data_IF_207464212284
#
_entry.id   IF_207464212284
#
_cell.length_a   1.000
_cell.length_b   1.000
_cell.length_c   1.000
_cell.angle_alpha   90.00
_cell.angle_beta   90.00
_cell.angle_gamma   90.00
#
_symmetry.space_group_name_H-M   'P 1'
#
loop_
_entity.id
_entity.type
_entity.pdbx_description
1 polymer ?
#
# COMPACT_ATOMS: atom_id res chain seq x y z
N UNK A 1 -38.64 14.18 2.98
CA UNK A 1 -38.13 15.72 2.30
C UNK A 1 -36.61 15.28 3.25
N UNK A 2 -35.60 14.75 2.57
CA UNK A 2 -34.07 14.70 3.18
C UNK A 2 -33.71 16.20 3.39
N UNK A 3 -33.94 16.80 4.02
CA UNK A 3 -32.80 18.30 4.23
C UNK A 3 -31.27 17.73 4.98
N UNK A 4 -30.60 17.37 4.20
CA UNK A 4 -28.94 17.20 4.05
C UNK A 4 -28.70 18.65 4.03
N UNK A 5 -27.95 18.70 5.40
CA UNK A 5 -27.88 20.26 5.68
C UNK A 5 -26.80 20.84 4.30
N UNK A 6 -26.69 22.20 3.77
CA UNK A 6 -25.89 22.60 2.87
C UNK A 6 -24.30 22.71 3.08
N UNK A 7 -24.33 22.71 4.42
CA UNK A 7 -22.89 22.93 5.07
C UNK A 7 -21.97 21.99 5.24
N UNK A 8 -22.55 20.57 4.84
CA UNK A 8 -22.13 18.97 5.05
C UNK A 8 -21.44 19.45 3.50
N UNK A 9 -22.76 19.68 2.48
CA UNK A 9 -22.09 19.35 1.25
C UNK A 9 -21.31 20.44 0.51
N UNK A 10 -21.31 21.25 0.86
CA UNK A 10 -19.78 22.19 1.41
C UNK A 10 -18.86 22.00 1.67
N UNK A 11 -18.47 21.42 2.73
CA UNK A 11 -17.05 21.32 3.19
C UNK A 11 -16.23 19.62 2.74
N UNK A 12 -17.32 18.99 2.39
CA UNK A 12 -16.88 17.57 1.26
C UNK A 12 -16.68 18.14 -0.08
N UNK A 13 -17.29 19.20 -0.75
CA UNK A 13 -16.80 19.86 -1.87
C UNK A 13 -15.34 20.95 -1.78
N UNK A 14 -14.96 21.51 -0.40
CA UNK A 14 -14.34 21.98 -0.17
C UNK A 14 -12.83 21.11 0.17
N UNK A 15 -12.80 20.01 1.00
CA UNK A 15 -12.26 19.15 1.03
C UNK A 15 -11.83 18.19 -0.22
N UNK A 16 -13.13 17.98 -1.48
CA UNK A 16 -12.52 17.26 -2.46
C UNK A 16 -11.46 17.67 -3.23
N UNK A 17 -12.12 19.55 -3.22
CA UNK A 17 -10.84 20.99 -3.95
C UNK A 17 -10.21 20.66 -3.20
N UNK A 18 -9.47 20.33 -2.36
CA UNK A 18 -7.98 20.40 -1.89
C UNK A 18 -7.17 19.43 -2.16
N UNK A 19 -7.87 18.21 -2.04
CA UNK A 19 -7.52 16.92 -2.39
C UNK A 19 -7.15 16.84 -4.08
N UNK A 20 -7.88 17.36 -4.56
CA UNK A 20 -7.50 17.94 -5.99
C UNK A 20 -6.64 18.65 -6.61
N UNK A 21 -6.30 19.89 -5.57
CA UNK A 21 -5.73 20.45 -5.54
C UNK A 21 -4.03 20.09 -5.51
N UNK A 22 -4.13 19.21 -4.69
CA UNK A 22 -3.17 18.64 -4.00
C UNK A 22 -2.43 17.70 -5.02
N UNK A 23 -3.09 17.25 -5.52
CA UNK A 23 -3.02 15.73 -6.69
C UNK A 23 -2.33 16.90 -7.82
N UNK A 24 -3.18 17.33 -8.00
CA UNK A 24 -2.73 18.17 -9.54
C UNK A 24 -1.41 18.95 -9.07
N UNK A 25 -0.61 19.34 -7.56
CA UNK A 25 0.09 20.07 -7.41
C UNK A 25 1.43 18.58 -7.68
N UNK A 26 0.68 17.76 -7.03
CA UNK A 26 2.11 16.26 -6.83
C UNK A 26 2.40 15.97 -8.30
N UNK A 27 1.48 15.97 -9.55
CA UNK A 27 1.28 15.91 -10.56
C UNK A 27 2.49 16.56 -11.08
N UNK A 28 2.00 18.21 -11.24
CA UNK A 28 2.78 18.73 -12.00
C UNK A 28 4.51 18.52 -11.05
N UNK A 29 4.90 18.55 -9.94
CA UNK A 29 6.14 18.19 -9.50
C UNK A 29 7.00 16.93 -9.76
N UNK A 30 5.71 15.80 -10.48
CA UNK A 30 6.41 14.53 -10.86
C UNK A 30 6.92 14.80 -12.17
N UNK A 31 6.52 15.73 -12.92
CA UNK A 31 6.44 16.40 -14.45
C UNK A 31 7.89 17.15 -14.85
N UNK A 32 7.74 18.06 -13.65
CA UNK A 32 9.11 18.84 -13.22
C UNK A 32 10.46 17.83 -13.06
N UNK A 33 9.97 16.95 -12.11
CA UNK A 33 11.13 16.14 -11.54
C UNK A 33 11.64 15.07 -13.01
N UNK A 34 10.46 14.67 -13.49
CA UNK A 34 10.83 13.45 -14.93
C UNK A 34 11.73 14.54 -16.03
N UNK A 35 11.35 15.80 -15.97
CA UNK A 35 12.25 16.93 -17.33
C UNK A 35 13.66 17.24 -16.35
N UNK A 36 13.44 17.66 -15.15
CA UNK A 36 14.78 17.37 -14.65
C UNK A 36 16.08 16.14 -14.83
N UNK A 37 15.58 14.91 -14.43
CA UNK A 37 16.29 13.75 -15.00
C UNK A 37 16.09 13.21 -16.42
N UNK A 38 15.41 13.71 -16.72
CA UNK A 38 15.86 13.77 -18.44
C UNK A 38 16.54 14.33 -19.19
N UNK A 39 16.80 15.85 -18.60
CA UNK A 39 17.82 16.71 -18.73
C UNK A 39 19.23 16.75 -18.37
N UNK A 40 19.47 15.70 -17.22
CA UNK A 40 20.87 14.87 -16.43
C UNK A 40 21.25 13.78 -16.96
N UNK A 41 20.23 12.77 -17.39
CA UNK A 41 20.79 11.86 -18.54
C UNK A 41 21.34 12.33 -19.09
N UNK A 42 20.67 13.27 -20.22
CA UNK A 42 21.30 14.52 -21.23
C UNK A 42 22.30 14.44 -21.45
N UNK A 43 22.53 15.18 -20.57
CA UNK A 43 23.85 15.85 -20.00
C UNK A 43 24.99 14.86 -19.26
N UNK A 44 24.29 13.90 -18.85
CA UNK A 44 25.62 12.48 -19.02
C UNK A 44 25.99 11.95 -19.78
N UNK A 45 25.12 11.94 -20.86
CA UNK A 45 25.60 11.28 -21.74
C UNK A 45 26.61 11.82 -22.66
N UNK A 46 26.25 13.24 -22.82
CA UNK A 46 27.35 14.41 -23.69
C UNK A 46 28.42 14.20 -22.92
N UNK A 47 28.46 14.06 -21.37
CA UNK A 47 29.64 14.10 -20.67
C UNK A 47 31.05 13.08 -21.24
N UNK A 48 30.41 12.06 -21.45
CA UNK A 48 30.31 10.37 -21.55
C UNK A 48 31.23 10.59 -23.13
N UNK A 49 30.19 11.26 -24.07
CA UNK A 49 30.82 11.25 -25.04
C UNK A 49 31.99 12.73 -25.53
N UNK A 50 32.21 13.11 -24.65
CA UNK A 50 33.07 14.43 -24.39
C UNK A 50 34.42 13.41 -23.81
N UNK A 51 34.04 12.81 -22.87
CA UNK A 51 35.27 12.11 -22.34
C UNK A 51 36.00 10.88 -23.03
N UNK A 52 34.78 10.23 -24.01
CA UNK A 52 35.57 9.20 -25.33
C UNK A 52 36.62 10.27 -26.09
N UNK A 53 35.70 11.38 -26.75
CA UNK A 53 36.23 12.13 -27.94
C UNK A 53 38.03 12.84 -27.15
N UNK A 54 38.33 13.36 -25.86
CA UNK A 54 39.32 13.55 -25.49
C UNK A 54 40.57 12.22 -25.01
N UNK A 55 39.85 11.11 -24.50
CA UNK A 55 40.42 10.03 -24.63
C UNK A 55 40.98 9.41 -26.11
N UNK A 56 40.18 9.13 -27.01
CA UNK A 56 40.96 8.95 -28.48
C UNK A 56 42.12 10.27 -28.79
N UNK A 57 42.25 11.70 -28.40
CA UNK A 57 42.51 12.44 -29.07
C UNK A 57 44.28 12.36 -28.14
N UNK A 58 44.00 11.78 -26.94
CA UNK A 58 44.99 11.87 -26.18
C UNK A 58 45.76 10.54 -26.27
N UNK A 59 44.96 9.50 -26.96
CA UNK A 59 45.73 8.11 -27.87
C UNK A 59 46.63 8.73 -29.37
N UNK A 60 45.59 9.34 -29.61
CA UNK A 60 46.22 9.97 -31.15
C UNK A 60 47.62 10.35 -31.01
N UNK A 61 47.95 11.35 -29.76
CA UNK A 61 48.97 12.51 -29.83
C UNK A 61 49.90 11.27 -29.20
N UNK A 62 49.84 10.14 -28.87
CA UNK A 62 50.57 9.52 -27.46
C UNK A 62 51.78 8.59 -28.01
N UNK A 63 50.35 7.90 -30.09
CA UNK A 63 51.55 7.37 -30.64
C UNK A 63 52.13 8.40 -31.81
N UNK A 64 51.87 9.90 -31.91
CA UNK A 64 52.51 10.69 -32.77
C UNK A 64 54.04 10.61 -32.24
N UNK A 65 53.79 10.92 -30.79
CA UNK A 65 54.97 11.20 -29.63
C UNK A 65 56.28 9.99 -29.76
N UNK A 66 54.89 8.60 -29.52
CA UNK A 66 55.99 7.75 -29.57
C UNK A 66 56.89 7.36 -31.10
N UNK A 67 55.94 7.10 -32.37
CA UNK A 67 57.01 7.60 -33.66
C UNK A 67 58.12 8.82 -33.33
N UNK A 68 57.64 10.21 -32.54
CA UNK A 68 58.56 10.89 -33.11
C UNK A 68 60.21 10.73 -31.97
N UNK A 69 59.67 10.07 -31.00
CA UNK A 69 61.20 9.31 -29.90
C UNK A 69 61.70 8.21 -30.74
N UNK A 70 60.53 7.34 -31.50
CA UNK A 70 61.34 6.25 -32.27
C UNK A 70 62.50 7.30 -33.59
N UNK A 71 61.78 7.96 -34.23
CA UNK A 71 62.78 8.61 -34.86
C UNK A 71 63.54 9.12 -34.27
N UNK A 72 63.75 10.04 -33.28
CA UNK A 72 65.15 10.66 -32.48
C UNK A 72 66.02 9.54 -32.23
N UNK A 73 65.56 8.54 -31.77
CA UNK A 73 66.21 7.36 -31.15
C UNK A 73 67.33 6.47 -32.45
N UNK A 74 66.37 6.63 -33.41
CA UNK A 74 67.18 6.21 -34.55
C UNK A 74 68.36 6.88 -35.39
N UNK A 75 68.19 8.95 -35.21
CA UNK A 75 68.79 9.42 -35.80
C UNK A 75 69.96 9.95 -34.85
N UNK A 76 69.63 9.33 -33.17
CA UNK A 76 71.08 9.53 -32.17
C UNK A 76 72.06 8.16 -32.57
N UNK A 77 71.80 6.85 -32.88
CA UNK A 77 72.02 6.05 -33.28
C UNK A 77 72.95 5.89 -34.35
N UNK A 78 72.49 6.59 -35.26
CA UNK A 78 73.17 7.53 -36.59
C UNK A 78 74.20 8.29 -36.54
N UNK A 79 73.78 9.29 -35.54
CA UNK A 79 74.69 10.25 -35.21
C UNK A 79 76.33 9.73 -34.15
N UNK A 80 75.65 8.26 -33.64
CA UNK A 80 76.90 7.84 -33.03
C UNK A 80 78.24 7.43 -33.24
N UNK A 81 78.16 7.42 -34.76
CA UNK A 81 79.60 7.23 -35.29
C UNK A 81 80.47 8.25 -35.91
N UNK A 82 79.98 9.91 -35.50
CA UNK A 82 80.67 11.04 -35.50
C UNK A 82 80.74 11.41 -34.62
N UNK A 83 81.89 11.94 -33.98
CA UNK A 83 82.22 12.22 -32.29
C UNK A 83 80.98 13.94 -32.36
N UNK A 84 79.83 13.35 -31.42
CA UNK A 84 79.46 14.70 -30.82
C UNK A 84 80.18 15.67 -30.04
N UNK A 85 80.02 16.87 -30.88
CA UNK A 85 80.23 18.29 -30.01
C UNK A 85 79.60 18.50 -28.43
N UNK A 86 80.67 19.11 -27.84
CA UNK A 86 79.95 19.41 -26.65
C UNK A 86 79.05 20.63 -26.32
N UNK A 87 78.86 21.03 -27.43
CA UNK A 87 77.39 21.88 -27.96
C UNK A 87 76.44 20.92 -27.67
N UNK A 88 76.42 19.59 -28.23
CA UNK A 88 75.25 18.90 -28.65
C UNK A 88 74.74 18.51 -27.11
N UNK A 89 76.15 18.06 -26.18
CA UNK A 89 75.98 17.12 -24.76
C UNK A 89 75.00 18.23 -23.77
N UNK A 90 75.37 19.20 -24.08
CA UNK A 90 74.79 20.46 -23.22
C UNK A 90 73.30 20.71 -23.59
N UNK A 91 72.71 20.37 -24.73
CA UNK A 91 71.40 20.79 -25.34
C UNK A 91 70.77 19.88 -24.61
N UNK A 92 71.02 18.04 -24.96
CA UNK A 92 70.77 16.64 -24.32
C UNK A 92 70.50 16.61 -22.74
N UNK A 93 71.74 17.58 -22.32
CA UNK A 93 71.48 17.96 -20.88
C UNK A 93 70.36 18.40 -20.05
N UNK A 94 70.36 19.47 -20.80
CA UNK A 94 68.84 20.64 -20.33
C UNK A 94 67.97 19.72 -20.84
N UNK A 95 67.25 19.34 -22.07
CA UNK A 95 66.35 18.46 -22.73
C UNK A 95 66.01 17.39 -21.59
N UNK A 96 66.88 16.55 -21.04
CA UNK A 96 66.79 15.86 -19.82
C UNK A 96 66.64 16.07 -18.44
N UNK A 97 67.08 17.15 -17.82
CA UNK A 97 66.64 17.86 -16.88
C UNK A 97 65.03 18.21 -17.25
N UNK A 98 64.48 19.15 -18.57
CA UNK A 98 63.13 19.57 -18.40
C UNK A 98 62.43 18.48 -18.66
N UNK A 99 62.60 17.23 -19.25
CA UNK A 99 61.66 16.16 -19.34
C UNK A 99 61.50 15.32 -17.71
N UNK A 100 62.74 15.19 -16.95
CA UNK A 100 62.91 14.88 -15.38
C UNK A 100 61.46 16.04 -14.89
N UNK A 101 61.56 17.01 -14.84
CA UNK A 101 60.79 18.06 -14.51
C UNK A 101 59.27 18.07 -14.82
N UNK A 102 58.96 18.14 -16.31
CA UNK A 102 57.52 17.78 -16.60
C UNK A 102 56.96 16.12 -15.97
N UNK A 103 58.05 15.10 -15.57
CA UNK A 103 57.96 13.76 -15.00
C UNK A 103 57.32 13.88 -14.15
N UNK A 104 57.99 14.64 -13.19
CA UNK A 104 57.46 14.75 -11.89
C UNK A 104 56.62 15.63 -11.55
N UNK A 105 55.84 16.40 -12.40
CA UNK A 105 54.85 17.16 -12.61
C UNK A 105 53.68 16.47 -12.37
N UNK A 106 53.49 15.48 -13.50
CA UNK A 106 52.36 14.86 -13.65
C UNK A 106 52.44 14.00 -13.05
N UNK A 107 53.30 13.02 -12.60
CA UNK A 107 53.14 12.33 -11.87
C UNK A 107 52.75 12.70 -10.21
N UNK A 108 53.00 14.03 -9.86
CA UNK A 108 52.09 15.14 -9.05
C UNK A 108 50.24 15.31 -9.34
N UNK A 109 50.18 15.23 -10.18
CA UNK A 109 49.45 15.35 -11.04
C UNK A 109 48.09 14.32 -10.81
N UNK A 110 48.55 13.20 -11.30
CA UNK A 110 48.20 11.94 -11.43
C UNK A 110 47.86 11.65 -9.37
N UNK A 111 49.24 11.70 -8.50
CA UNK A 111 48.55 11.50 -7.26
C UNK A 111 47.56 12.31 -6.68
N UNK A 112 47.19 13.54 -6.82
CA UNK A 112 46.09 14.72 -6.78
C UNK A 112 45.15 13.65 -6.95
N UNK A 113 44.94 13.23 -8.71
CA UNK A 113 43.79 12.97 -9.61
C UNK A 113 43.42 11.51 -8.39
N UNK A 114 44.32 11.06 -7.91
CA UNK A 114 44.32 9.46 -7.24
C UNK A 114 43.31 9.93 -6.15
N UNK A 115 43.30 10.83 -5.37
CA UNK A 115 43.12 11.08 -4.25
C UNK A 115 41.54 11.57 -4.12
N UNK A 116 41.11 12.40 -5.37
CA UNK A 116 39.97 12.63 -5.58
C UNK A 116 39.17 11.83 -6.26
N UNK A 117 39.86 10.52 -6.51
CA UNK A 117 38.75 9.80 -7.13
C UNK A 117 39.10 8.87 -5.99
N UNK A 118 39.41 8.36 -4.85
CA UNK A 118 39.54 7.88 -3.60
C UNK A 118 38.50 8.40 -2.95
N UNK A 119 38.52 9.65 -2.29
CA UNK A 119 37.30 10.82 -2.10
C UNK A 119 35.84 10.70 -2.43
N UNK A 120 35.67 10.26 -3.98
CA UNK A 120 34.37 10.30 -4.42
C UNK A 120 34.09 9.11 -4.22
N UNK A 121 34.96 7.36 -4.57
CA UNK A 121 34.74 6.32 -3.92
C UNK A 121 33.91 6.24 -2.70
N UNK A 122 34.51 6.95 -1.75
CA UNK A 122 34.01 7.13 -0.33
C UNK A 122 32.57 7.37 -0.19
N UNK A 123 32.64 8.32 -1.12
CA UNK A 123 31.32 9.36 -1.08
C UNK A 123 30.09 8.70 -1.56
N UNK A 124 30.25 7.67 -2.73
CA UNK A 124 29.52 7.08 -3.25
C UNK A 124 29.12 5.85 -2.26
N UNK A 125 30.53 5.20 -1.79
CA UNK A 125 29.36 4.09 -0.80
C UNK A 125 28.96 4.39 0.07
N UNK A 126 29.16 5.66 0.81
CA UNK A 126 28.06 6.51 1.62
C UNK A 126 27.01 6.53 1.46
N UNK A 127 26.68 7.18 -0.04
CA UNK A 127 25.46 7.70 -0.92
C UNK A 127 24.61 6.23 -0.80
N UNK A 128 25.34 4.87 -1.37
CA UNK A 128 24.74 3.81 -1.60
C UNK A 128 24.26 3.13 -0.02
N UNK A 129 24.77 3.31 1.02
CA UNK A 129 24.48 3.16 2.11
C UNK A 129 23.07 3.87 2.60
N UNK A 130 23.53 5.16 2.90
CA UNK A 130 21.88 5.80 2.89
C UNK A 130 21.28 5.41 1.88
N UNK A 131 21.08 5.40 0.44
CA UNK A 131 19.90 4.67 0.05
C UNK A 131 19.56 3.29 0.56
N UNK A 132 20.27 2.48 1.14
CA UNK A 132 19.51 1.19 1.23
C UNK A 132 18.73 1.33 2.71
N UNK A 133 19.64 1.86 3.69
CA UNK A 133 18.50 2.69 4.60
C UNK A 133 17.40 3.37 4.74
N UNK A 134 17.24 4.42 3.79
CA UNK A 134 15.80 4.82 3.43
C UNK A 134 15.14 3.66 2.51
N UNK A 135 15.65 3.05 1.66
CA UNK A 135 14.70 2.09 1.07
C UNK A 135 14.18 0.84 2.18
N UNK A 136 14.80 0.60 3.06
CA UNK A 136 14.31 -0.33 4.16
C UNK A 136 13.43 0.43 4.81
N UNK A 137 13.39 1.92 5.23
CA UNK A 137 12.37 2.80 5.99
C UNK A 137 11.20 2.89 5.11
N UNK A 138 11.35 3.03 3.87
CA UNK A 138 10.36 3.28 3.05
C UNK A 138 9.22 1.79 2.53
N UNK A 139 9.94 0.85 2.72
CA UNK A 139 9.24 -0.75 3.35
C UNK A 139 8.63 -0.37 4.31
N UNK A 140 9.43 -0.34 5.59
CA UNK A 140 8.49 -0.64 6.94
C UNK A 140 7.57 1.27 6.68
N UNK A 141 7.23 2.22 6.33
CA UNK A 141 6.48 2.98 6.26
C UNK A 141 5.10 2.40 5.20
N UNK A 142 5.17 1.73 4.28
CA UNK A 142 4.47 1.06 3.49
C UNK A 142 3.42 -0.05 4.39
N UNK A 143 4.18 -0.84 5.06
CA UNK A 143 3.94 -1.77 5.52
C UNK A 143 2.64 -1.24 7.11
N UNK A 144 3.66 0.07 7.51
CA UNK A 144 2.35 0.76 9.13
C UNK A 144 0.74 1.46 7.92
N UNK A 145 0.94 1.86 6.59
CA UNK A 145 0.18 2.13 6.20
C UNK A 145 -1.12 0.94 5.62
N UNK A 146 -0.21 0.14 5.28
CA UNK A 146 -1.36 -0.68 4.92
C UNK A 146 -1.62 -1.29 6.49
N UNK A 147 -1.29 -1.04 7.63
CA UNK A 147 -1.84 -1.58 8.94
C UNK A 147 -3.28 -0.99 9.09
N UNK A 148 -2.49 0.55 9.38
CA UNK A 148 -3.63 1.35 9.16
C UNK A 148 -4.66 1.70 8.40
N UNK A 149 -4.49 1.30 6.76
CA UNK A 149 -6.37 1.10 6.49
C UNK A 149 -6.63 0.07 6.78
N UNK A 150 -6.24 -1.22 6.97
CA UNK A 150 -6.74 -2.03 7.56
C UNK A 150 -7.51 -1.64 9.25
N UNK A 151 -6.93 -1.17 9.81
CA UNK A 151 -7.30 -0.77 11.19
C UNK A 151 -8.59 0.16 11.06
N UNK A 152 -8.87 1.11 10.28
CA UNK A 152 -9.94 2.24 9.81
C UNK A 152 -10.65 1.05 9.06
N UNK A 153 -10.45 0.06 8.02
CA UNK A 153 -11.74 -0.56 7.35
C UNK A 153 -12.31 -1.03 8.70
N UNK A 154 -11.12 -2.16 9.45
CA UNK A 154 -12.32 -3.20 10.33
C UNK A 154 -12.55 -2.02 11.66
N UNK A 155 -12.42 -0.71 11.92
CA UNK A 155 -13.31 0.19 12.70
C UNK A 155 -14.54 0.49 12.37
N UNK A 156 -14.57 0.84 11.02
CA UNK A 156 -15.54 1.44 10.09
C UNK A 156 -16.59 0.32 9.99
N UNK A 157 -16.10 -0.88 9.82
CA UNK A 157 -17.14 -2.41 9.74
C UNK A 157 -17.82 -2.82 11.09
N UNK A 158 -17.21 -2.20 11.95
CA UNK A 158 -17.13 -2.57 13.21
C UNK A 158 -18.38 -1.53 14.09
N UNK A 159 -17.69 -0.33 13.57
CA UNK A 159 -18.95 0.63 13.92
C UNK A 159 -20.39 0.48 13.03
N UNK A 160 -20.26 0.00 12.09
CA UNK A 160 -21.76 -0.41 11.16
C UNK A 160 -21.92 -1.49 11.79
N UNK A 161 -21.51 -2.24 12.22
CA UNK A 161 -22.44 -3.79 12.69
C UNK A 161 -23.09 -3.00 14.14
N UNK A 162 -22.34 -2.44 14.91
CA UNK A 162 -23.02 -2.13 16.16
C UNK A 162 -23.98 -0.31 16.03
N UNK A 163 -24.03 0.18 14.92
CA UNK A 163 -24.92 1.01 14.52
C UNK A 163 -26.30 -0.22 14.11
N UNK A 164 -25.80 -1.29 13.22
CA UNK A 164 -27.07 -2.05 12.63
C UNK A 164 -27.70 -2.53 14.07
N UNK A 165 -26.80 -3.47 14.81
CA UNK A 165 -27.07 -3.99 16.61
C UNK A 165 -28.45 -2.99 17.30
N UNK A 166 -27.96 -1.92 17.00
CA UNK A 166 -28.41 -0.48 17.73
C UNK A 166 -30.04 -0.82 17.20
N UNK A 167 -30.37 -0.05 15.45
CA UNK A 167 -31.25 -0.17 15.40
C UNK A 167 -32.77 -1.14 15.56
N UNK A 168 -31.75 -2.85 15.47
CA UNK A 168 -32.56 -4.03 15.35
C UNK A 168 -33.05 -4.25 17.35
N UNK A 169 -32.04 -3.44 17.80
CA UNK A 169 -32.52 -3.48 19.41
C UNK A 169 -33.49 -2.30 19.29
N UNK A 170 -33.42 -1.31 18.98
CA UNK A 170 -34.48 -0.23 18.88
C UNK A 170 -35.92 -0.79 18.32
N UNK A 171 -36.02 -1.55 17.54
CA UNK A 171 -36.97 -1.99 16.63
C UNK A 171 -37.50 -3.18 17.34
N UNK A 172 -37.09 -4.10 18.15
CA UNK A 172 -37.48 -5.12 19.12
C UNK A 172 -38.24 -4.35 20.15
N UNK A 173 -37.29 -3.71 20.66
CA UNK A 173 -37.92 -3.21 21.90
C UNK A 173 -39.34 -2.09 21.48
N UNK A 174 -39.33 -1.64 20.50
CA UNK A 174 -40.46 -0.49 19.87
C UNK A 174 -41.73 -2.06 19.73
N UNK A 175 -41.32 -2.96 19.38
CA UNK A 175 -42.08 -4.23 18.42
C UNK A 175 -42.61 -4.58 20.26
N UNK A 176 -42.03 -5.10 21.06
CA UNK A 176 -42.34 -5.40 22.59
C UNK A 176 -43.36 -4.62 23.38
N UNK A 177 -43.04 -3.39 23.68
CA UNK A 177 -43.93 -2.37 24.00
C UNK A 177 -45.17 -2.46 23.25
N UNK A 178 -45.00 -2.41 21.84
CA UNK A 178 -46.42 -2.41 21.32
C UNK A 178 -47.44 -4.07 21.66
N UNK A 179 -46.75 -5.13 21.51
CA UNK A 179 -47.25 -6.29 21.98
C UNK A 179 -47.49 -6.42 23.36
N UNK A 180 -47.02 -5.92 24.39
CA UNK A 180 -47.54 -5.76 25.74
C UNK A 180 -48.46 -4.62 26.10
N UNK A 181 -48.87 -3.44 25.15
CA UNK A 181 -49.76 -2.95 25.20
C UNK A 181 -50.94 -3.23 24.64
N UNK A 182 -50.84 -4.00 23.04
CA UNK A 182 -52.07 -4.93 22.58
C UNK A 182 -52.52 -6.23 24.09
N UNK A 183 -51.43 -6.49 24.35
CA UNK A 183 -51.84 -7.71 25.53
C UNK A 183 -52.89 -6.91 26.87
N UNK A 184 -52.41 -6.08 27.42
CA UNK A 184 -53.07 -5.29 28.29
C UNK A 184 -54.38 -4.85 27.91
N UNK A 185 -54.28 -4.67 26.64
CA UNK A 185 -55.99 -4.07 26.23
C UNK A 185 -56.80 -4.75 25.86
N UNK A 186 -56.43 -6.65 25.74
CA UNK A 186 -57.20 -7.68 25.60
C UNK A 186 -57.64 -8.29 26.72
N UNK A 187 -56.65 -7.91 28.15
CA UNK A 187 -56.84 -8.69 29.16
C UNK A 187 -57.81 -7.86 29.65
N UNK A 188 -57.94 -5.94 29.42
CA UNK A 188 -59.26 -5.22 30.07
C UNK A 188 -60.47 -5.71 29.13
N UNK A 189 -60.11 -6.19 27.72
CA UNK A 189 -61.19 -6.85 27.40
C UNK A 189 -62.02 -8.18 27.52
N UNK A 190 -61.34 -8.83 28.15
CA UNK A 190 -61.57 -10.44 28.65
C UNK A 190 -62.18 -9.86 30.03
N UNK A 191 -61.59 -9.02 30.91
CA UNK A 191 -62.16 -8.62 31.78
C UNK A 191 -63.62 -8.37 32.31
N UNK A 192 -63.55 -7.40 30.93
CA UNK A 192 -65.09 -6.64 30.95
C UNK A 192 -65.91 -7.43 30.49
N UNK A 193 -65.64 -8.76 29.62
CA UNK A 193 -66.28 -9.91 29.48
C UNK A 193 -66.67 -10.72 30.18
N UNK A 194 -66.07 -10.66 31.23
CA UNK A 194 -66.24 -11.53 32.96
C UNK A 194 -66.96 -11.02 33.79
N UNK A 195 -66.59 -9.76 33.64
CA UNK A 195 -67.23 -8.36 35.30
C UNK A 195 -68.67 -8.32 34.49
N UNK A 196 -69.04 -7.98 33.20
CA UNK A 196 -70.74 -7.96 32.46
C UNK A 196 -71.19 -8.38 32.23
N UNK A 197 -72.47 -8.00 33.04
CA UNK A 197 -73.80 -8.95 32.73
C UNK A 197 -73.82 -9.25 31.15
N UNK A 198 -74.13 -10.42 30.79
CA UNK A 198 -74.70 -10.80 29.86
C UNK A 198 -76.75 -10.75 29.63
N UNK A 199 -76.76 -9.84 29.61
CA UNK A 199 -78.17 -9.39 28.46
C UNK A 199 -78.24 -10.29 27.89
N UNK A 200 -78.82 -12.10 28.35
CA UNK A 200 -79.26 -12.85 26.99
C UNK A 200 -80.04 -12.18 26.47
N UNK A 201 -79.75 -11.81 25.22
CA UNK A 201 -80.51 -11.60 24.45
C UNK A 201 -81.08 -13.06 23.58
N UNK A 202 -82.23 -13.41 23.89
CA UNK A 202 -82.70 -14.62 23.20
C UNK A 202 -83.10 -14.35 21.67
N UNK A 203 -82.24 -14.84 21.00
CA UNK A 203 -82.31 -15.10 19.50
C UNK A 203 -83.07 -16.28 19.50
N UNK A 204 -84.29 -16.39 19.12
CA UNK A 204 -85.02 -17.28 18.51
C UNK A 204 -83.82 -18.13 17.22
N UNK A 205 -84.01 -19.52 17.79
CA UNK A 205 -83.29 -20.68 16.56
C UNK A 205 -84.31 -20.27 15.23
N UNK A 206 -83.65 -20.97 13.97
CA UNK A 206 -83.34 -21.83 13.44
C UNK A 206 -82.52 -22.26 12.83
N UNK A 207 -82.85 -23.59 12.49
CA UNK A 207 -81.79 -24.19 11.16
C UNK A 207 -80.49 -25.15 11.15
N UNK A 208 -80.64 -26.41 11.43
CA UNK A 208 -79.28 -26.94 11.03
C UNK A 208 -79.07 -26.96 9.72
N UNK A 209 -77.93 -26.76 9.39
CA UNK A 209 -76.92 -26.76 8.09
C UNK A 209 -75.69 -27.10 8.36
N UNK A 210 -75.70 -28.03 7.81
CA UNK A 210 -74.39 -28.95 7.54
C UNK A 210 -73.12 -28.25 7.43
N UNK A 211 -72.29 -28.43 7.87
CA UNK A 211 -70.72 -28.64 7.80
C UNK A 211 -70.01 -27.50 6.87
N UNK A 212 -68.63 -27.18 7.32
CA UNK A 212 -67.88 -28.05 7.55
C UNK A 212 -66.90 -27.88 8.25
N UNK A 213 -65.84 -28.66 9.69
CA UNK A 213 -65.03 -28.65 10.29
C UNK A 213 -64.19 -27.69 9.92
N UNK A 214 -63.42 -26.83 10.48
CA UNK A 214 -61.92 -26.05 9.95
C UNK A 214 -61.11 -27.35 10.68
N UNK A 215 -60.14 -27.01 10.06
CA UNK A 215 -59.06 -27.97 9.84
C UNK A 215 -58.38 -27.39 11.15
N UNK A 216 -58.19 -28.55 11.72
CA UNK A 216 -56.99 -28.06 13.15
C UNK A 216 -56.04 -28.51 12.02
N UNK A 217 -55.40 -27.87 11.60
CA UNK A 217 -54.02 -28.40 11.11
C UNK A 217 -52.97 -27.38 12.28
N UNK A 218 -53.30 -28.68 12.97
CA UNK A 218 -51.72 -29.20 13.84
C UNK A 218 -50.54 -29.31 13.41
N UNK A 219 -50.40 -29.23 12.26
CA UNK A 219 -49.07 -29.03 12.23
C UNK A 219 -47.76 -27.87 12.42
N UNK A 220 -47.74 -28.23 13.89
CA UNK A 220 -46.98 -27.49 14.58
C UNK A 220 -45.87 -28.46 14.43
N UNK A 221 -44.64 -27.89 13.33
CA UNK A 221 -43.65 -27.99 12.71
C UNK A 221 -42.60 -28.90 13.85
N UNK A 222 -43.06 -30.57 13.39
CA UNK A 222 -42.17 -31.04 14.88
C UNK A 222 -40.26 -31.10 14.13
N UNK A 223 -39.21 -30.80 14.77
CA UNK A 223 -38.29 -30.82 14.10
C UNK A 223 -37.59 -32.52 14.46
N UNK A 224 -37.37 -33.23 13.52
CA UNK A 224 -36.80 -34.49 14.09
C UNK A 224 -35.16 -34.21 13.96
N UNK A 225 -34.34 -35.52 15.52
CA UNK A 225 -32.99 -35.57 15.38
C UNK A 225 -32.82 -36.04 13.79
N UNK A 226 -31.68 -36.24 13.51
CA UNK A 226 -31.27 -36.74 12.31
C UNK A 226 -30.28 -38.02 12.70
N UNK A 227 -30.51 -38.48 13.68
CA UNK A 227 -29.84 -39.63 14.41
C UNK A 227 -30.89 -40.22 15.02
N UNK A 228 -31.26 -40.36 15.43
CA UNK A 228 -32.77 -41.01 16.32
C UNK A 228 -33.81 -41.13 15.71
N UNK A 229 -34.15 -40.00 14.97
CA UNK A 229 -35.99 -39.80 14.27
C UNK A 229 -36.67 -39.19 15.36
N UNK A 230 -35.95 -38.82 17.12
CA UNK A 230 -37.07 -38.37 17.74
C UNK A 230 -37.89 -36.82 17.64
N UNK A 231 -39.15 -36.16 17.86
CA UNK A 231 -39.04 -35.58 17.54
C UNK A 231 -39.59 -34.39 18.89
N UNK A 232 -39.15 -33.10 18.34
CA UNK A 232 -38.53 -32.22 19.15
C UNK A 232 -40.48 -30.84 18.65
N UNK A 233 -40.33 -30.26 19.52
CA UNK A 233 -41.30 -28.86 19.24
C UNK A 233 -41.04 -27.70 19.00
N UNK A 234 -39.63 -27.55 19.69
CA UNK A 234 -38.71 -26.19 19.81
C UNK A 234 -37.55 -26.87 19.43
N UNK A 235 -37.11 -25.69 18.68
CA UNK A 235 -35.50 -26.15 17.80
C UNK A 235 -34.59 -25.84 19.18
N UNK A 236 -34.84 -25.33 20.61
CA UNK A 236 -33.73 -25.53 21.71
C UNK A 236 -33.64 -26.75 22.53
N UNK A 237 -35.03 -27.65 22.49
CA UNK A 237 -35.05 -28.89 22.84
C UNK A 237 -34.39 -29.77 21.61
N UNK A 238 -34.11 -30.02 20.35
CA UNK A 238 -34.41 -30.62 19.06
C UNK A 238 -31.88 -30.54 19.53
N UNK A 239 -31.35 -28.67 19.91
CA UNK A 239 -29.97 -28.79 19.82
C UNK A 239 -29.37 -28.99 20.84
N UNK A 240 -30.74 -28.96 22.20
CA UNK A 240 -29.94 -29.92 23.69
C UNK A 240 -30.12 -31.51 23.71
N UNK A 241 -30.49 -32.07 22.89
CA UNK A 241 -30.59 -33.69 22.27
C UNK A 241 -29.90 -33.77 21.57
N UNK A 242 -29.59 -32.92 20.17
CA UNK A 242 -28.54 -33.30 19.59
C UNK A 242 -27.15 -33.38 20.06
N UNK A 243 -26.78 -32.23 20.73
CA UNK A 243 -25.75 -32.43 21.64
C UNK A 243 -25.65 -33.50 22.55
N UNK A 244 -26.55 -34.07 23.24
CA UNK A 244 -25.92 -35.36 24.26
C UNK A 244 -26.49 -36.73 23.45
N UNK A 245 -27.26 -36.27 22.09
CA UNK A 245 -27.31 -37.67 21.07
C UNK A 245 -26.38 -38.21 20.31
N UNK A 246 -25.51 -37.01 20.09
CA UNK A 246 -24.09 -37.16 19.69
C UNK A 246 -22.75 -37.39 20.78
N UNK A 247 -22.73 -36.89 21.61
CA UNK A 247 -22.19 -37.50 22.62
C UNK A 247 -21.86 -38.62 23.13
N UNK A 248 -23.36 -39.27 23.34
CA UNK A 248 -23.32 -40.72 23.27
C UNK A 248 -22.71 -41.82 22.34
N UNK A 249 -22.18 -41.61 21.43
CA UNK A 249 -21.17 -42.50 20.17
C UNK A 249 -20.26 -42.42 20.63
N UNK A 250 -19.74 -40.93 21.44
CA UNK A 250 -18.01 -40.92 21.47
C UNK A 250 -17.30 -41.90 22.98
N UNK A 251 -18.76 -42.66 23.48
CA UNK A 251 -18.04 -43.77 24.65
C UNK A 251 -18.52 -44.86 24.09
N UNK A 252 -19.14 -45.49 23.53
CA UNK A 252 -18.46 -46.90 22.81
C UNK A 252 -17.58 -47.06 21.23
#
# INVERSE_FOLDING_TARGET
MFQTKPDEIQNQQLEKQGSTENEIALTNKIQELEKELASAKQLNTQLAEDSKKKLQESESLQKILLQEIKILKNQLNEKGDSTVSKEDHKKIQEQLVAAQMHLTKIELSRNEDKEVINAKEEMIAKLQEDLKEMAEANDTIAALRAQMELYKSDFEAERQAKESLKSEKEQIAEDLQHLQRRNQQLLEEVEHLRNGDFVHVGRPEPSIATSPSAPQDRTRAQFPCPKCDFKFWDYQALENHVYRCIEIDSLF
#
